data_IF_417028115996
#
_entry.id   IF_417028115996
#
_cell.length_a   1.000
_cell.length_b   1.000
_cell.length_c   1.000
_cell.angle_alpha   90.00
_cell.angle_beta   90.00
_cell.angle_gamma   90.00
#
_symmetry.space_group_name_H-M   'P 1'
#
loop_
_entity.id
_entity.type
_entity.pdbx_description
1 polymer ?
#
# COMPACT_ATOMS: atom_id res chain seq x y z
N UNK A 1 16.22 4.79 3.12
CA UNK A 1 14.86 5.11 1.90
C UNK A 1 14.69 4.12 1.04
N UNK A 2 14.01 3.34 0.78
CA UNK A 2 13.71 2.28 0.09
C UNK A 2 13.51 2.91 -1.99
N UNK A 3 14.54 2.84 -2.66
CA UNK A 3 13.61 3.03 -4.18
C UNK A 3 12.18 2.52 -4.26
N UNK A 4 11.44 2.98 -5.16
CA UNK A 4 10.06 3.03 -5.29
C UNK A 4 10.04 1.26 -6.29
N UNK A 5 10.72 1.55 -7.00
CA UNK A 5 10.28 0.27 -8.34
C UNK A 5 11.00 -0.73 -7.50
N UNK A 6 12.27 -0.42 -6.69
CA UNK A 6 12.81 -2.08 -6.19
C UNK A 6 11.40 -2.53 -4.93
N UNK A 7 10.85 -1.58 -4.37
CA UNK A 7 9.71 -2.37 -3.89
C UNK A 7 8.63 -2.99 -4.16
N UNK A 8 8.11 -1.87 -5.67
CA UNK A 8 7.81 -2.70 -6.20
C UNK A 8 7.33 -3.95 -6.52
N UNK A 9 8.67 -3.99 -7.14
CA UNK A 9 9.40 -5.74 -7.54
C UNK A 9 9.06 -6.35 -6.57
N UNK A 10 9.54 -5.66 -5.20
CA UNK A 10 9.01 -6.96 -3.74
C UNK A 10 7.92 -7.02 -3.84
N UNK A 11 7.18 -6.61 -3.73
CA UNK A 11 5.94 -6.64 -3.54
C UNK A 11 4.96 -7.66 -4.43
N UNK A 12 5.28 -7.15 -5.76
CA UNK A 12 4.95 -8.05 -7.00
C UNK A 12 5.21 -9.63 -7.04
N UNK A 13 6.45 -9.70 -6.25
CA UNK A 13 7.04 -11.26 -6.00
C UNK A 13 5.84 -11.86 -5.32
N UNK A 14 5.18 -11.54 -4.30
CA UNK A 14 4.28 -12.35 -3.14
C UNK A 14 3.01 -11.98 -2.95
N UNK A 15 2.56 -10.51 -4.08
CA UNK A 15 0.95 -10.85 -4.55
C UNK A 15 0.89 -9.42 -5.97
N UNK A 16 -0.34 -9.86 -5.99
CA UNK A 16 -0.53 -9.53 -7.00
C UNK A 16 -0.87 -7.11 -6.60
N UNK A 17 -0.07 -6.44 -7.50
CA UNK A 17 0.53 -5.29 -7.16
C UNK A 17 0.27 -4.33 -8.72
N UNK A 18 -0.35 -3.91 -8.33
CA UNK A 18 -0.69 -2.66 -9.75
C UNK A 18 -0.22 -1.12 -8.65
N UNK A 19 0.52 -0.33 -9.64
CA UNK A 19 0.72 1.24 -9.06
C UNK A 19 -0.21 1.95 -9.67
N UNK A 20 -1.08 2.89 -8.44
CA UNK A 20 -2.02 3.75 -8.83
C UNK A 20 -1.54 5.07 -8.83
N UNK A 21 -2.13 5.87 -9.46
CA UNK A 21 -1.83 7.86 -8.72
C UNK A 21 -2.26 8.23 -6.90
N UNK A 22 -2.60 9.30 -7.19
CA UNK A 22 -2.70 9.96 -6.18
C UNK A 22 -4.20 9.24 -5.69
N UNK A 23 -4.06 8.67 -4.16
CA UNK A 23 -5.21 8.21 -3.74
C UNK A 23 -5.86 9.03 -2.57
N UNK A 24 -5.61 10.41 -2.68
CA UNK A 24 -6.14 11.60 -1.97
C UNK A 24 -5.80 11.86 -0.62
N UNK A 25 -4.62 10.77 -0.53
CA UNK A 25 -4.34 10.51 0.90
C UNK A 25 -2.58 11.62 1.20
N UNK A 26 -3.05 12.68 0.94
CA UNK A 26 -1.62 13.51 0.91
C UNK A 26 -0.81 13.62 2.27
N UNK A 27 -1.84 12.81 3.60
CA UNK A 27 -1.23 13.00 4.96
C UNK A 27 0.12 11.77 5.34
N UNK A 28 0.04 10.88 3.78
CA UNK A 28 1.13 9.55 3.89
C UNK A 28 1.53 10.29 2.92
N UNK A 29 3.54 10.03 2.88
CA UNK A 29 4.17 9.20 1.51
C UNK A 29 3.56 7.97 1.60
N UNK A 30 3.75 7.41 0.16
CA UNK A 30 3.40 6.24 -0.35
C UNK A 30 2.79 5.34 0.49
N UNK A 31 1.57 5.30 -0.39
CA UNK A 31 0.21 4.11 0.47
C UNK A 31 -0.06 3.32 -0.22
N UNK A 32 0.09 1.91 0.82
CA UNK A 32 -0.34 0.80 -0.08
C UNK A 32 -1.45 0.02 0.10
N UNK A 33 -2.28 -0.55 -0.33
CA UNK A 33 -3.73 -0.67 -0.37
C UNK A 33 -4.02 -2.30 -0.82
N UNK A 34 -3.74 -2.76 0.34
CA UNK A 34 -3.71 -4.60 0.68
C UNK A 34 -5.58 -4.58 0.37
N UNK A 35 -5.65 -5.75 -0.27
CA UNK A 35 -7.27 -6.50 -0.47
C UNK A 35 -6.84 -8.03 -0.03
N UNK A 36 -7.61 -8.57 1.04
CA UNK A 36 -7.13 -9.53 1.34
C UNK A 36 -8.55 -10.52 0.66
N UNK A 37 -8.00 -11.78 0.03
CA UNK A 37 -8.96 -12.62 -0.07
C UNK A 37 -10.51 -12.64 0.22
N UNK A 38 -10.65 -12.34 2.16
CA UNK A 38 -11.64 -12.58 2.63
C UNK A 38 -12.29 -10.98 2.46
N UNK A 39 -11.98 -10.32 1.69
CA UNK A 39 -13.26 -8.95 1.69
C UNK A 39 -12.82 -7.73 2.18
N UNK A 40 -11.29 -7.85 2.59
CA UNK A 40 -10.95 -7.00 3.92
C UNK A 40 -9.95 -6.11 2.99
N UNK A 41 -10.55 -5.02 3.02
CA UNK A 41 -9.31 -3.76 2.58
C UNK A 41 -8.74 -2.88 4.03
N UNK A 42 -7.24 -2.85 4.03
CA UNK A 42 -6.43 -2.35 4.66
C UNK A 42 -5.34 -1.34 4.24
N UNK A 43 -5.39 -0.16 4.56
CA UNK A 43 -4.81 1.11 3.85
C UNK A 43 -3.54 1.43 4.98
N UNK A 44 -2.29 1.22 4.69
CA UNK A 44 -1.36 1.57 4.89
C UNK A 44 -0.83 2.79 4.22
N UNK A 45 0.27 3.67 5.06
CA UNK A 45 0.63 4.66 4.83
C UNK A 45 2.12 4.10 5.53
N UNK A 46 3.23 5.54 5.14
CA UNK A 46 4.22 5.45 4.93
C UNK A 46 5.25 4.47 5.28
N UNK A 47 4.81 3.48 3.67
CA UNK A 47 6.07 2.33 3.63
C UNK A 47 7.30 2.75 2.74
N UNK A 48 7.95 3.31 3.54
CA UNK A 48 9.16 4.31 2.92
C UNK A 48 10.39 3.10 3.23
N UNK A 49 10.43 2.71 4.41
CA UNK A 49 11.19 1.77 5.14
C UNK A 49 11.90 0.35 4.28
N UNK A 50 12.81 -0.16 3.99
CA UNK A 50 12.73 -1.79 4.15
C UNK A 50 12.37 -2.95 5.00
N UNK A 51 12.80 -2.30 5.92
CA UNK A 51 12.26 -3.67 7.30
C UNK A 51 10.34 -3.26 7.30
N UNK A 52 9.38 -2.15 7.23
CA UNK A 52 8.20 -2.10 6.99
C UNK A 52 8.11 -2.97 5.46
N UNK A 53 8.52 -2.90 4.23
CA UNK A 53 8.23 -3.79 3.39
C UNK A 53 8.55 -4.78 3.21
N UNK A 54 9.75 -5.40 4.03
CA UNK A 54 9.84 -6.49 4.10
C UNK A 54 8.84 -7.27 4.88
N UNK A 55 8.47 -6.74 6.15
CA UNK A 55 7.05 -7.41 6.74
C UNK A 55 5.79 -7.37 6.32
N UNK A 56 5.21 -6.23 5.45
CA UNK A 56 4.56 -6.32 4.43
C UNK A 56 4.40 -7.53 3.47
N UNK A 57 5.34 -8.03 3.11
CA UNK A 57 6.14 -8.95 2.20
C UNK A 57 5.85 -10.47 2.54
N UNK A 58 6.20 -10.39 4.07
CA UNK A 58 6.01 -11.31 5.54
C UNK A 58 4.30 -11.33 5.19
N UNK A 59 3.78 -10.54 5.76
CA UNK A 59 2.28 -10.70 5.84
C UNK A 59 1.50 -11.13 4.53
N UNK A 60 1.81 -10.23 3.74
CA UNK A 60 1.02 -10.96 2.55
C UNK A 60 0.98 -12.37 1.97
N UNK A 61 2.58 -12.97 1.99
CA UNK A 61 2.82 -14.22 1.75
C UNK A 61 1.78 -15.31 2.76
N UNK A 62 1.79 -14.90 3.83
CA UNK A 62 0.87 -15.52 4.88
C UNK A 62 -0.96 -15.23 4.75
N UNK A 63 -1.15 -14.43 3.57
CA UNK A 63 -2.42 -13.96 3.17
C UNK A 63 -3.20 -12.94 4.25
N UNK A 64 -2.47 -12.13 3.89
CA UNK A 64 -2.77 -11.01 4.69
C UNK A 64 -3.80 -10.49 5.67
N UNK A 65 -3.91 -11.37 6.73
CA UNK A 65 -5.18 -11.79 7.34
C UNK A 65 -4.89 -10.59 8.93
N UNK A 66 -6.19 -10.51 8.96
CA UNK A 66 -6.42 -9.17 9.72
C UNK A 66 -6.65 -9.62 11.24
N UNK A 67 -6.27 -8.93 12.66
CA UNK A 67 -5.33 -8.09 12.62
C UNK A 67 -3.91 -7.99 11.62
N UNK A 68 -3.23 -7.28 11.06
CA UNK A 68 -1.63 -6.68 10.24
C UNK A 68 -1.15 -6.64 11.65
N UNK A 69 0.81 -7.14 11.38
CA UNK A 69 1.24 -7.42 12.15
C UNK A 69 1.91 -5.80 12.81
N UNK A 70 2.06 -5.51 14.29
CA UNK A 70 2.24 -4.90 14.90
C UNK A 70 3.06 -3.66 14.20
N UNK A 71 3.60 -3.77 13.39
CA UNK A 71 5.17 -3.37 12.97
C UNK A 71 4.36 -2.24 11.76
N UNK A 72 2.82 -2.99 10.68
CA UNK A 72 2.41 -2.37 9.94
C UNK A 72 0.83 -1.57 10.89
N UNK A 73 0.69 -2.05 12.05
CA UNK A 73 -0.73 -1.33 12.80
C UNK A 73 -0.46 0.08 12.88
N UNK A 74 1.07 0.67 13.35
CA UNK A 74 1.28 1.99 13.06
C UNK A 74 1.65 2.66 11.69
N UNK A 75 1.21 1.69 10.68
CA UNK A 75 1.01 2.73 9.77
C UNK A 75 -0.54 2.50 8.93
N UNK A 76 -1.51 2.08 9.71
CA UNK A 76 -2.80 1.94 9.61
C UNK A 76 -3.19 3.26 9.44
N UNK A 77 -4.08 3.37 8.06
CA UNK A 77 -5.26 4.85 7.85
C UNK A 77 -6.41 4.37 8.17
N UNK A 78 -6.83 4.35 9.42
CA UNK A 78 -7.94 4.54 10.15
C UNK A 78 -9.00 4.70 10.16
N UNK A 79 -9.04 5.87 8.79
CA UNK A 79 -10.43 6.04 8.56
C UNK A 79 -10.92 5.97 7.14
N UNK A 80 -10.02 5.10 6.91
CA UNK A 80 -10.04 4.41 5.24
C UNK A 80 -10.50 2.91 5.48
N UNK A 81 -12.10 2.37 5.11
CA UNK A 81 -11.92 0.87 4.85
C UNK A 81 -13.03 0.59 3.53
N UNK A 82 -12.81 1.59 2.54
CA UNK A 82 -13.33 1.34 1.15
C UNK A 82 -12.38 1.20 0.28
N UNK A 83 -12.95 1.20 -1.10
CA UNK A 83 -12.45 0.85 -2.24
C UNK A 83 -11.49 2.50 -2.45
N UNK A 84 -9.91 2.40 -2.89
CA UNK A 84 -9.58 3.39 -3.42
C UNK A 84 -10.23 4.83 -3.91
N UNK A 85 -11.02 5.42 -4.07
CA UNK A 85 -10.98 6.47 -5.79
C UNK A 85 -9.70 7.15 -6.01
N UNK A 86 -9.14 6.36 -6.98
CA UNK A 86 -8.24 6.68 -7.82
C UNK A 86 -8.51 8.05 -8.41
N UNK A 87 -7.74 9.11 -8.08
CA UNK A 87 -7.91 10.53 -8.51
C UNK A 87 -7.41 10.35 -9.93
N UNK A 88 -8.46 10.43 -11.20
CA UNK A 88 -8.06 10.45 -12.14
C UNK A 88 -7.43 12.00 -12.57
N UNK A 89 -6.32 12.42 -12.12
CA UNK A 89 -5.61 13.65 -12.31
C UNK A 89 -5.86 13.98 -13.93
N UNK A 90 -6.15 15.04 -14.21
CA UNK A 90 -6.28 15.25 -15.68
C UNK A 90 -4.92 15.52 -16.24
N UNK A 91 -4.59 14.29 -17.46
CA UNK A 91 -3.21 14.97 -17.73
C UNK A 91 -3.09 16.20 -18.62
N UNK A 92 -2.44 16.91 -17.60
CA UNK A 92 -2.06 18.10 -18.74
C UNK A 92 -1.06 17.78 -19.25
N UNK A 93 -0.94 17.65 -20.78
CA UNK A 93 -0.07 18.04 -21.68
C UNK A 93 0.33 19.18 -21.41
N UNK A 94 1.76 18.98 -20.98
CA UNK A 94 2.77 20.47 -20.79
C UNK A 94 3.06 20.33 -22.35
N UNK A 95 2.67 21.40 -23.13
CA UNK A 95 2.99 21.92 -25.03
C UNK A 95 4.27 22.66 -24.14
#
# INVERSE_FOLDING_TARGET
MTDHDEQVDAISAVARARVVGCVNECAYSNVVIVRSGHGQTVWLGGIDNPAVTSALCEWLSAGASYPPPQVLQSRLIAHRTGEPCEIRLPSTSRR
#
